data_IF_197684048084
#
_entry.id   IF_197684048084
#
_cell.length_a   1.000
_cell.length_b   1.000
_cell.length_c   1.000
_cell.angle_alpha   90.00
_cell.angle_beta   90.00
_cell.angle_gamma   90.00
#
_symmetry.space_group_name_H-M   'P 1'
#
loop_
_entity.id
_entity.type
_entity.pdbx_description
1 polymer ?
#
# COMPACT_ATOMS: atom_id res chain seq x y z
N UNK A 1 -17.28 7.45 9.41
CA UNK A 1 -17.38 8.21 8.51
C UNK A 1 -15.34 8.51 7.74
N UNK A 2 -15.27 7.57 6.70
CA UNK A 2 -13.52 7.54 6.64
C UNK A 2 -13.16 8.64 5.79
N UNK A 3 -11.91 9.14 5.84
CA UNK A 3 -11.29 10.13 5.08
C UNK A 3 -9.62 9.87 4.82
N UNK A 4 -9.51 9.73 3.70
CA UNK A 4 -7.96 9.22 3.56
C UNK A 4 -7.46 10.72 3.14
N UNK A 5 -5.97 11.12 3.84
CA UNK A 5 -5.34 12.56 3.43
C UNK A 5 -4.04 11.86 2.66
N UNK A 6 -4.05 12.11 1.78
CA UNK A 6 -2.62 12.15 0.71
C UNK A 6 -1.51 13.13 0.67
N UNK A 7 -2.18 14.37 0.74
CA UNK A 7 -1.10 15.54 0.69
C UNK A 7 -0.51 15.74 2.13
N UNK A 8 0.69 15.93 2.46
CA UNK A 8 1.89 15.62 3.14
C UNK A 8 1.76 14.44 3.74
N UNK A 9 1.70 14.55 5.37
CA UNK A 9 1.41 13.23 5.80
C UNK A 9 0.39 12.68 5.51
N UNK A 10 0.49 11.24 5.01
CA UNK A 10 -0.05 9.80 4.39
C UNK A 10 -1.17 9.55 6.05
N UNK A 11 -2.47 9.89 6.09
CA UNK A 11 -3.38 9.56 7.06
C UNK A 11 -5.08 9.10 6.38
N UNK A 12 -5.22 7.85 7.65
CA UNK A 12 -6.62 7.35 7.51
C UNK A 12 -7.11 7.56 8.40
N UNK A 13 -8.25 8.14 8.25
CA UNK A 13 -9.01 8.87 9.49
C UNK A 13 -10.44 8.02 9.58
N UNK A 14 -10.97 7.39 10.91
CA UNK A 14 -12.50 6.65 11.21
C UNK A 14 -13.02 7.93 11.95
N UNK A 15 -13.66 8.28 11.78
CA UNK A 15 -14.60 9.22 12.77
C UNK A 15 -13.17 10.47 13.44
N UNK A 16 -12.95 10.89 12.76
CA UNK A 16 -11.17 11.74 12.60
C UNK A 16 -10.33 11.39 13.94
N UNK A 17 -10.54 9.90 13.97
CA UNK A 17 -9.10 9.50 14.64
C UNK A 17 -8.03 8.50 14.12
N UNK A 18 -7.23 8.87 13.51
CA UNK A 18 -6.02 8.16 12.94
C UNK A 18 -6.07 6.50 13.22
N UNK A 19 -6.18 5.86 12.46
CA UNK A 19 -5.70 4.40 12.40
C UNK A 19 -4.59 4.06 12.06
N UNK A 20 -3.56 4.67 11.44
CA UNK A 20 -2.33 4.61 11.11
C UNK A 20 -1.84 4.67 12.47
N UNK A 21 -1.46 5.44 13.60
CA UNK A 21 -0.80 5.39 14.59
C UNK A 21 -0.79 4.21 15.74
N UNK A 22 -1.70 3.21 15.69
CA UNK A 22 -1.96 1.66 16.08
C UNK A 22 -1.51 0.76 15.18
N UNK A 23 -0.77 1.35 14.25
CA UNK A 23 -0.72 -0.22 13.42
C UNK A 23 0.77 -0.49 13.02
N UNK A 24 1.66 0.65 13.68
CA UNK A 24 2.77 0.85 13.65
C UNK A 24 3.48 0.76 12.35
N UNK A 25 4.43 0.06 12.15
CA UNK A 25 5.61 0.54 10.97
C UNK A 25 5.33 -0.76 10.02
N UNK A 26 4.26 -0.35 9.28
CA UNK A 26 4.19 -1.25 8.03
C UNK A 26 3.98 -1.18 6.87
N UNK A 27 5.87 -0.27 6.82
CA UNK A 27 5.70 0.33 5.47
C UNK A 27 5.89 -0.34 4.10
N UNK A 28 6.27 -1.33 4.00
CA UNK A 28 5.76 -2.42 2.65
C UNK A 28 3.87 -2.39 2.22
N UNK A 29 3.31 -2.72 3.23
CA UNK A 29 1.83 -2.84 3.11
C UNK A 29 1.20 -1.79 2.42
N UNK A 30 1.76 -0.60 3.33
CA UNK A 30 1.23 1.07 3.28
C UNK A 30 1.93 1.37 1.91
N UNK A 31 3.45 1.45 1.14
CA UNK A 31 3.78 1.59 -0.09
C UNK A 31 2.61 0.76 -1.08
N UNK A 32 2.37 0.10 -0.95
CA UNK A 32 1.29 -0.88 -1.18
C UNK A 32 0.00 -0.54 -2.13
N UNK A 33 -0.50 0.04 -0.60
CA UNK A 33 -1.50 0.97 -0.07
C UNK A 33 -1.70 2.03 -1.21
N UNK A 34 -0.89 3.14 -1.19
CA UNK A 34 -0.35 3.83 -1.70
C UNK A 34 -0.57 3.85 -2.75
N UNK A 35 -0.09 2.90 -3.54
CA UNK A 35 0.16 2.25 -5.23
C UNK A 35 -1.13 2.40 -5.58
N UNK A 36 -1.80 1.76 -4.76
CA UNK A 36 -3.54 1.04 -4.95
C UNK A 36 -4.04 2.61 -5.12
N UNK A 37 -3.74 3.67 -4.23
CA UNK A 37 -4.74 4.80 -4.24
C UNK A 37 -4.20 5.53 -5.26
N UNK A 38 -2.92 5.48 -5.49
CA UNK A 38 -2.52 6.35 -6.76
C UNK A 38 -2.84 6.34 -7.89
N UNK A 39 -2.62 4.89 -8.56
CA UNK A 39 -4.20 4.30 -9.54
C UNK A 39 -5.27 3.89 -9.80
N UNK A 40 -6.10 4.60 -8.44
CA UNK A 40 -7.29 4.38 -8.07
C UNK A 40 -8.48 4.37 -9.49
N UNK A 41 -8.88 3.47 -10.15
CA UNK A 41 -10.05 2.74 -11.14
C UNK A 41 -9.03 2.83 -12.31
N UNK A 42 -7.73 2.21 -12.23
CA UNK A 42 -7.37 1.92 -13.47
C UNK A 42 -6.67 0.42 -12.75
N UNK A 43 -6.74 -0.78 -14.30
CA UNK A 43 -6.35 -1.64 -14.13
C UNK A 43 -4.94 -1.78 -14.14
N UNK A 44 -3.69 -2.21 -13.81
CA UNK A 44 -2.86 -2.29 -13.67
C UNK A 44 -2.26 -3.93 -13.02
N UNK A 45 -1.03 -4.01 -14.13
CA UNK A 45 -0.66 -5.48 -14.34
C UNK A 45 0.05 -6.08 -12.80
N UNK A 46 0.47 -7.31 -12.40
CA UNK A 46 1.19 -7.71 -11.12
C UNK A 46 2.53 -7.20 -11.61
N UNK A 47 2.95 -7.25 -12.45
CA UNK A 47 4.36 -6.90 -13.06
C UNK A 47 4.78 -5.54 -12.92
N UNK A 48 4.24 -4.50 -13.14
CA UNK A 48 4.04 -3.04 -13.10
C UNK A 48 4.20 -2.97 -11.54
N UNK A 49 3.28 -3.71 -10.60
CA UNK A 49 3.33 -3.06 -9.00
C UNK A 49 4.76 -3.63 -8.69
N UNK A 50 5.44 -5.03 -9.20
CA UNK A 50 6.64 -5.64 -8.37
C UNK A 50 7.97 -4.78 -8.75
N UNK A 51 7.67 -4.15 -10.50
CA UNK A 51 9.10 -2.91 -10.73
C UNK A 51 8.62 -2.59 -9.66
N UNK A 52 7.76 -1.09 -9.62
CA UNK A 52 7.28 0.31 -9.09
C UNK A 52 7.70 -0.07 -7.39
N UNK A 53 7.16 -1.32 -6.71
CA UNK A 53 7.55 -0.84 -5.62
C UNK A 53 8.90 -2.31 -4.61
N UNK A 54 9.22 -3.28 -5.65
CA UNK A 54 10.27 -4.32 -5.15
C UNK A 54 11.69 -4.12 -5.87
N UNK A 55 12.12 -2.84 -6.62
CA UNK A 55 12.84 -2.54 -7.14
C UNK A 55 14.59 -2.62 -6.61
N UNK A 56 14.64 -2.83 -5.20
CA UNK A 56 15.66 -2.22 -4.70
C UNK A 56 15.64 -4.05 -3.44
N UNK A 57 15.01 -4.98 -3.82
CA UNK A 57 14.67 -5.69 -2.76
C UNK A 57 14.68 -7.08 -3.79
N UNK A 58 16.00 -8.31 -3.53
CA UNK A 58 16.16 -9.43 -4.69
C UNK A 58 15.40 -10.00 -3.95
N UNK A 59 13.97 -10.20 -4.31
CA UNK A 59 12.84 -11.36 -3.89
C UNK A 59 12.96 -12.69 -4.44
N UNK A 60 13.08 -13.49 -4.16
CA UNK A 60 12.90 -14.90 -4.87
C UNK A 60 11.69 -15.22 -5.34
N UNK A 61 10.30 -15.15 -5.05
CA UNK A 61 9.36 -14.98 -5.31
C UNK A 61 8.43 -13.79 -5.16
N UNK A 62 8.61 -12.51 -6.08
CA UNK A 62 7.96 -11.73 -5.74
C UNK A 62 6.19 -11.65 -6.09
N UNK A 63 6.12 -12.28 -6.82
CA UNK A 63 4.69 -12.69 -7.48
C UNK A 63 3.94 -13.23 -6.22
N UNK A 64 4.52 -13.92 -5.58
CA UNK A 64 3.98 -15.06 -4.27
C UNK A 64 3.81 -13.85 -3.02
N UNK A 65 5.14 -13.18 -2.88
CA UNK A 65 4.96 -12.02 -2.17
C UNK A 65 3.97 -10.72 -2.43
N UNK A 66 3.78 -10.47 -3.27
CA UNK A 66 2.63 -9.70 -4.31
C UNK A 66 1.44 -10.18 -3.62
N UNK A 67 1.18 -10.88 -3.60
CA UNK A 67 -0.14 -11.87 -3.27
C UNK A 67 -0.37 -11.91 -2.00
N UNK A 68 0.35 -12.22 -1.33
CA UNK A 68 0.33 -12.52 0.16
C UNK A 68 0.22 -10.65 0.66
N UNK A 69 0.99 -10.23 0.51
CA UNK A 69 0.57 -8.21 0.57
C UNK A 69 -0.81 -7.83 0.39
N UNK A 70 -0.98 -8.13 -0.88
CA UNK A 70 -2.68 -7.57 -1.36
C UNK A 70 -4.11 -8.41 -0.29
N UNK A 71 -3.62 -9.84 0.23
CA UNK A 71 -4.47 -10.31 0.84
C UNK A 71 -4.36 -9.77 2.49
N UNK A 72 -3.04 -9.04 2.73
CA UNK A 72 -3.10 -8.57 4.08
C UNK A 72 -3.94 -7.09 4.36
N UNK A 73 -4.10 -6.55 3.22
CA UNK A 73 -4.11 -5.21 1.94
C UNK A 73 -5.96 -5.11 2.84
#
# INVERSE_FOLDING_TARGET
MVKIYTLGDFDIRIDDKSILQSIGNQQRLMKLFKYFLTFNGKKVLPENIIEDICEEENFKEPLKMLRTQISRL
#
